data_IF_750010155312
#
_entry.id   IF_750010155312
#
_cell.length_a   1.000
_cell.length_b   1.000
_cell.length_c   1.000
_cell.angle_alpha   90.00
_cell.angle_beta   90.00
_cell.angle_gamma   90.00
#
_symmetry.space_group_name_H-M   'P 1'
#
loop_
_entity.id
_entity.type
_entity.pdbx_description
1 polymer ?
#
# COMPACT_ATOMS: atom_id res chain seq x y z
N UNK A 1 -27.34 1.68 -5.03
CA UNK A 1 -26.40 2.99 -4.26
C UNK A 1 -24.84 2.01 -3.53
N UNK A 2 -23.79 2.46 -4.37
CA UNK A 2 -22.77 1.84 -3.96
C UNK A 2 -22.79 2.21 -2.20
N UNK A 3 -22.90 0.71 -1.71
CA UNK A 3 -22.69 0.40 0.03
C UNK A 3 -21.43 1.10 0.21
N UNK A 4 -20.75 1.98 1.25
CA UNK A 4 -19.37 2.17 1.53
C UNK A 4 -19.07 1.84 2.47
N UNK A 5 -17.93 1.21 2.49
CA UNK A 5 -17.46 0.43 3.14
C UNK A 5 -17.38 0.67 5.13
N UNK A 6 -17.85 0.27 5.74
CA UNK A 6 -18.31 0.97 7.21
C UNK A 6 -17.56 0.03 8.23
N UNK A 7 -16.26 -0.63 7.91
CA UNK A 7 -15.23 -0.86 8.56
C UNK A 7 -13.97 -0.50 8.46
N UNK A 8 -13.36 0.16 9.18
CA UNK A 8 -11.71 0.05 9.36
C UNK A 8 -11.05 -1.39 8.74
N UNK A 9 -10.63 -1.40 7.49
CA UNK A 9 -10.22 -3.08 7.51
C UNK A 9 -8.74 -3.50 8.37
N UNK A 10 -9.33 -3.94 9.30
CA UNK A 10 -8.27 -4.26 10.10
C UNK A 10 -6.82 -5.59 9.43
N UNK A 11 -6.79 -5.38 8.38
CA UNK A 11 -6.17 -5.91 7.91
C UNK A 11 -4.92 -5.39 7.34
N UNK A 12 -3.75 -5.35 8.06
CA UNK A 12 -2.54 -4.99 7.51
C UNK A 12 -1.92 -5.95 6.45
N UNK A 13 -1.82 -5.31 5.07
CA UNK A 13 -1.34 -6.29 3.94
C UNK A 13 -0.17 -5.71 3.39
N UNK A 14 1.11 -6.82 3.64
CA UNK A 14 2.23 -6.32 3.18
C UNK A 14 2.90 -6.79 2.23
N UNK A 15 2.50 -6.16 1.20
CA UNK A 15 3.50 -6.42 0.04
C UNK A 15 5.32 -6.33 -0.59
N UNK A 16 5.87 -7.40 -0.44
CA UNK A 16 7.18 -7.01 -0.83
C UNK A 16 7.57 -7.31 -2.15
N UNK A 17 8.31 -6.56 -2.83
CA UNK A 17 8.12 -6.58 -4.32
C UNK A 17 9.77 -7.72 -4.40
N UNK A 18 9.23 -8.95 -5.26
CA UNK A 18 10.61 -9.79 -5.28
C UNK A 18 11.01 -9.63 -6.98
N UNK A 19 10.51 -8.89 -7.76
CA UNK A 19 11.11 -8.77 -9.14
C UNK A 19 11.29 -7.54 -9.51
N UNK A 20 11.24 -6.13 -8.87
CA UNK A 20 11.49 -5.20 -9.10
C UNK A 20 11.77 -4.21 -7.81
N UNK A 21 12.20 -3.29 -8.26
CA UNK A 21 12.36 -2.11 -6.64
C UNK A 21 11.38 -1.78 -5.92
N UNK A 22 11.15 -1.05 -4.88
CA UNK A 22 9.64 -0.29 -4.30
C UNK A 22 9.15 0.58 -4.96
N UNK A 23 10.05 1.54 -5.90
CA UNK A 23 9.50 2.62 -6.41
C UNK A 23 9.18 2.57 -7.69
N UNK A 24 9.24 1.38 -8.44
CA UNK A 24 8.74 0.44 -9.70
C UNK A 24 7.16 -0.10 -8.98
N UNK A 25 7.04 -0.58 -8.18
CA UNK A 25 5.67 -1.15 -7.96
C UNK A 25 4.68 -0.31 -7.01
N UNK A 26 5.55 0.88 -6.46
CA UNK A 26 4.77 1.77 -6.21
C UNK A 26 3.69 2.67 -7.15
N UNK A 27 5.16 3.24 -8.07
CA UNK A 27 4.14 3.50 -9.73
C UNK A 27 3.27 2.83 -10.02
N UNK A 28 3.52 1.77 -10.05
CA UNK A 28 2.53 0.45 -10.99
C UNK A 28 1.26 0.18 -10.35
N UNK A 29 1.09 0.09 -8.80
CA UNK A 29 -0.06 0.62 -8.01
C UNK A 29 -0.70 1.44 -8.18
N UNK A 30 -0.14 2.81 -8.22
CA UNK A 30 -0.46 3.97 -8.44
C UNK A 30 -1.23 4.03 -10.10
N UNK A 31 -0.54 3.48 -10.66
CA UNK A 31 -1.30 3.74 -11.97
C UNK A 31 -2.59 2.65 -12.55
N UNK A 32 -2.47 1.69 -11.45
CA UNK A 32 -3.77 1.12 -10.80
C UNK A 32 -5.02 1.51 -9.77
N UNK A 33 -4.84 2.84 -10.03
CA UNK A 33 -5.82 3.65 -9.10
C UNK A 33 -5.42 3.41 -7.74
N UNK A 34 -4.73 2.92 -7.28
CA UNK A 34 -3.89 3.22 -5.30
C UNK A 34 -3.49 4.57 -5.51
N UNK A 35 -3.52 4.69 -4.26
CA UNK A 35 -3.36 6.16 -3.71
C UNK A 35 -2.47 6.05 -2.25
N UNK A 36 -1.57 7.46 -2.60
CA UNK A 36 -0.70 7.40 -1.13
C UNK A 36 -1.52 7.56 0.35
N UNK A 37 -1.09 7.06 1.31
CA UNK A 37 -2.05 7.21 2.41
C UNK A 37 -0.64 7.12 3.50
N UNK A 38 -0.92 8.31 4.41
CA UNK A 38 -0.35 8.25 5.11
C UNK A 38 -0.97 8.54 6.69
N UNK A 39 -0.20 6.59 6.96
CA UNK A 39 -0.78 6.67 8.37
C UNK A 39 0.17 6.58 9.79
N UNK A 40 0.61 7.08 9.36
CA UNK A 40 1.62 8.39 10.60
C UNK A 40 2.91 6.76 10.55
N UNK A 41 3.75 6.55 9.64
CA UNK A 41 4.53 5.44 9.35
C UNK A 41 6.21 6.44 9.41
N UNK A 42 5.74 7.85 9.51
CA UNK A 42 7.09 8.23 10.06
C UNK A 42 8.26 8.31 8.84
N UNK A 43 9.71 7.80 9.30
CA UNK A 43 10.41 7.76 8.34
C UNK A 43 10.87 5.78 8.33
N UNK A 44 9.47 5.75 8.21
CA UNK A 44 9.63 3.62 7.49
C UNK A 44 10.22 3.46 6.36
N UNK A 45 11.02 2.53 6.24
CA UNK A 45 11.44 1.78 5.26
C UNK A 45 10.04 1.35 3.99
N UNK A 46 8.71 1.90 4.49
CA UNK A 46 7.48 0.75 3.92
C UNK A 46 6.65 2.17 3.36
N UNK A 47 6.22 2.08 1.94
CA UNK A 47 5.39 2.89 1.54
C UNK A 47 3.79 2.26 1.54
N UNK A 48 3.04 3.25 2.60
CA UNK A 48 1.69 2.52 2.65
C UNK A 48 1.01 3.33 1.12
N UNK A 49 -0.48 2.92 0.72
CA UNK A 49 -0.96 2.79 -0.26
C UNK A 49 -2.25 2.10 -0.41
N UNK A 50 -3.63 3.06 -0.35
CA UNK A 50 -4.43 2.33 -0.51
C UNK A 50 -5.17 2.48 -1.79
N UNK A 51 -5.74 0.96 -2.36
CA UNK A 51 -6.51 0.67 -3.47
C UNK A 51 -7.51 1.85 -3.52
N UNK A 52 -8.74 1.43 -4.66
CA UNK A 52 -9.68 2.16 -5.07
C UNK A 52 -10.98 2.21 -4.06
N UNK A 53 -10.88 1.09 -3.92
CA UNK A 53 -12.09 0.41 -2.22
C UNK A 53 -11.66 0.87 -1.18
N UNK A 54 -10.18 1.27 -0.87
CA UNK A 54 -9.56 2.18 0.18
C UNK A 54 -9.20 0.99 1.31
N UNK A 55 -8.46 -0.26 0.73
CA UNK A 55 -8.11 -0.95 1.15
C UNK A 55 -6.46 -0.67 1.68
N UNK A 56 -6.12 -0.53 3.15
CA UNK A 56 -4.70 -0.25 3.33
C UNK A 56 -4.15 -1.13 3.18
N UNK A 57 -2.41 -0.96 2.59
CA UNK A 57 -1.31 -2.24 2.45
C UNK A 57 -0.13 -1.14 2.34
N UNK A 58 1.12 -1.74 2.78
CA UNK A 58 2.46 -1.75 2.85
C UNK A 58 3.02 -2.36 1.41
N UNK A 59 4.09 -1.78 0.91
CA UNK A 59 4.83 -1.94 -0.38
C UNK A 59 6.41 -1.72 0.80
N UNK A 60 6.75 -3.11 1.11
CA UNK A 60 8.28 -3.21 1.56
C UNK A 60 9.05 -2.54 0.91
N UNK A 61 10.12 -2.20 1.12
CA UNK A 61 11.67 -1.75 0.51
C UNK A 61 12.22 -3.19 0.07
N UNK A 62 11.69 -4.35 0.29
CA UNK A 62 12.57 -5.41 -0.26
C UNK A 62 13.09 -6.05 1.17
N UNK A 63 13.39 -7.45 1.12
CA UNK A 63 14.06 -8.23 2.30
C UNK A 63 14.89 -7.80 2.50
N UNK A 64 15.30 -7.49 3.60
CA UNK A 64 16.68 -7.23 4.86
C UNK A 64 17.15 -8.22 4.80
N UNK A 65 17.88 -8.67 4.67
CA UNK A 65 18.61 -10.07 4.64
C UNK A 65 18.73 -10.77 5.95
#
# INVERSE_FOLDING_TARGET
MPEGKTVKNRLHIDVNPTDREQDEEVRRLLDLGARHVEVGQGDESWVVLADPEGNEFCVLAGRRP
#
